data_IF_523862540833
#
_entry.id   IF_523862540833
#
_cell.length_a   1.000
_cell.length_b   1.000
_cell.length_c   1.000
_cell.angle_alpha   90.00
_cell.angle_beta   90.00
_cell.angle_gamma   90.00
#
_symmetry.space_group_name_H-M   'P 1'
#
loop_
_entity.id
_entity.type
_entity.pdbx_description
1 polymer ?
#
# COMPACT_ATOMS: atom_id res chain seq x y z
N UNK A 1 18.46 12.67 12.30
CA UNK A 1 17.57 13.40 11.66
C UNK A 1 15.79 13.12 11.98
N UNK A 2 15.18 13.32 12.51
CA UNK A 2 14.12 12.98 12.73
C UNK A 2 12.74 13.71 11.40
N UNK A 3 12.45 12.94 10.51
CA UNK A 3 11.64 13.07 9.64
C UNK A 3 10.32 13.20 10.20
N UNK A 4 9.94 14.65 10.47
CA UNK A 4 8.67 14.67 10.93
C UNK A 4 7.83 14.38 10.11
N UNK A 5 6.77 13.87 10.19
CA UNK A 5 5.96 13.50 9.34
C UNK A 5 5.47 14.35 8.27
N UNK A 6 6.15 14.61 6.65
CA UNK A 6 6.19 15.35 5.93
C UNK A 6 4.54 15.46 5.37
N UNK A 7 3.35 15.85 5.61
CA UNK A 7 2.28 16.40 4.85
C UNK A 7 2.70 16.38 2.90
N UNK A 8 2.63 15.47 2.46
CA UNK A 8 3.07 14.93 0.84
C UNK A 8 2.09 16.01 0.34
N UNK A 9 2.67 17.05 -0.62
CA UNK A 9 1.47 18.15 -0.57
C UNK A 9 0.70 17.63 -2.22
N UNK A 10 -0.56 17.31 -2.17
CA UNK A 10 -1.67 16.28 -2.24
C UNK A 10 -1.83 16.50 -3.88
N UNK A 11 -1.70 17.78 -4.61
CA UNK A 11 -1.81 18.22 -5.70
C UNK A 11 -0.60 18.04 -6.41
N UNK A 12 0.63 17.63 -6.51
CA UNK A 12 1.43 18.50 -7.05
C UNK A 12 2.23 16.80 -7.99
N UNK A 13 1.67 15.44 -7.79
CA UNK A 13 1.84 14.54 -8.66
C UNK A 13 0.46 13.90 -9.22
N UNK A 14 -0.53 14.57 -9.37
CA UNK A 14 -1.73 14.02 -10.67
C UNK A 14 -1.22 14.44 -11.91
N UNK A 15 -0.60 15.31 -12.11
CA UNK A 15 -0.23 16.45 -13.11
C UNK A 15 0.42 15.76 -14.05
N UNK A 16 1.83 14.81 -13.55
CA UNK A 16 2.88 14.13 -14.27
C UNK A 16 2.97 13.42 -15.49
N UNK A 17 1.45 12.29 -15.03
CA UNK A 17 1.16 11.44 -16.83
C UNK A 17 0.59 12.10 -17.56
N UNK A 18 2.18 12.22 -19.00
CA UNK A 18 1.85 12.97 -19.99
C UNK A 18 0.89 12.52 -20.84
N UNK A 19 0.38 12.90 -22.25
CA UNK A 19 -1.01 12.54 -22.82
C UNK A 19 -0.67 10.81 -23.49
N UNK A 20 0.56 10.64 -23.33
CA UNK A 20 1.19 9.82 -23.91
C UNK A 20 0.88 8.49 -23.28
N UNK A 21 0.52 8.52 -21.76
CA UNK A 21 -0.16 6.92 -21.03
C UNK A 21 -1.35 6.97 -20.45
N UNK A 22 -2.28 7.40 -21.45
CA UNK A 22 -3.50 7.37 -21.36
C UNK A 22 -3.58 5.59 -22.04
N UNK A 23 -3.94 4.78 -20.54
CA UNK A 23 -4.45 3.61 -20.92
C UNK A 23 -6.47 3.54 -20.05
N UNK A 24 -6.89 2.44 -20.75
CA UNK A 24 -8.17 2.54 -20.06
C UNK A 24 -8.29 2.57 -18.81
N UNK A 25 -7.21 1.91 -17.88
CA UNK A 25 -7.62 2.24 -16.90
C UNK A 25 -7.42 3.34 -15.82
N UNK A 26 -6.55 4.83 -16.96
CA UNK A 26 -6.52 6.00 -16.15
C UNK A 26 -7.66 6.60 -16.33
N UNK A 27 -8.46 6.16 -16.68
CA UNK A 27 -9.76 7.19 -17.40
C UNK A 27 -10.48 6.37 -16.45
N UNK A 28 -10.67 5.22 -15.86
CA UNK A 28 -11.57 4.17 -14.80
C UNK A 28 -11.51 5.02 -13.92
N UNK A 29 -9.87 5.36 -13.51
CA UNK A 29 -9.74 5.33 -11.74
C UNK A 29 -10.05 7.00 -11.77
N UNK A 30 -9.38 8.56 -12.65
CA UNK A 30 -10.04 9.43 -12.52
C UNK A 30 -11.41 9.81 -12.65
N UNK A 31 -12.29 9.30 -13.22
CA UNK A 31 -13.57 9.31 -13.57
C UNK A 31 -14.20 10.84 -13.26
N UNK A 32 -15.08 10.88 -12.47
CA UNK A 32 -15.35 12.78 -12.50
C UNK A 32 -14.30 14.01 -11.68
N UNK A 33 -13.34 12.81 -11.74
CA UNK A 33 -12.32 14.11 -10.82
C UNK A 33 -11.21 14.18 -11.29
N UNK A 34 -11.50 14.08 -12.74
CA UNK A 34 -10.38 14.59 -13.67
C UNK A 34 -10.10 16.16 -13.84
N UNK A 35 -8.87 16.30 -13.72
CA UNK A 35 -8.61 17.66 -13.97
C UNK A 35 -9.05 18.51 -12.21
N UNK A 36 -9.59 17.79 -11.53
CA UNK A 36 -10.31 18.59 -10.25
C UNK A 36 -8.57 19.05 -9.51
N UNK A 37 -7.46 18.10 -9.57
CA UNK A 37 -6.38 18.14 -9.19
C UNK A 37 -6.91 17.72 -7.50
N UNK A 38 -7.73 17.21 -6.80
CA UNK A 38 -8.34 16.42 -6.00
C UNK A 38 -7.69 14.67 -5.74
N UNK A 39 -7.25 14.27 -4.88
CA UNK A 39 -6.86 12.91 -4.63
C UNK A 39 -7.41 12.66 -3.07
N UNK A 40 -9.21 12.39 -2.91
CA UNK A 40 -9.39 11.81 -1.78
C UNK A 40 -8.85 10.51 -1.00
N UNK A 41 -8.75 11.15 -0.09
CA UNK A 41 -8.53 9.63 0.94
C UNK A 41 -6.98 9.65 0.85
N UNK A 42 -6.11 10.30 0.27
CA UNK A 42 -5.08 10.01 0.04
C UNK A 42 -4.11 10.54 0.89
N UNK A 43 -4.14 10.13 2.42
CA UNK A 43 -3.33 11.02 3.60
C UNK A 43 -2.71 9.69 3.92
N UNK A 44 -0.93 9.62 4.28
CA UNK A 44 -0.19 8.44 5.10
C UNK A 44 -0.74 8.47 6.30
N UNK A 45 -0.88 7.29 6.84
CA UNK A 45 -1.69 6.95 8.24
C UNK A 45 0.03 7.29 8.78
N UNK A 46 -0.35 7.44 10.42
CA UNK A 46 0.97 7.74 11.27
C UNK A 46 1.80 6.39 11.67
N UNK A 47 3.19 6.45 11.75
CA UNK A 47 3.70 4.87 11.87
C UNK A 47 4.49 5.31 13.12
N UNK A 48 4.99 4.07 14.00
CA UNK A 48 6.26 4.36 15.17
C UNK A 48 7.10 4.89 14.45
N UNK A 49 8.26 5.37 14.70
CA UNK A 49 9.70 5.59 14.08
C UNK A 49 10.68 4.35 14.09
N UNK A 50 10.47 3.22 14.80
CA UNK A 50 10.95 2.29 14.83
C UNK A 50 9.93 1.14 13.21
N UNK A 51 8.95 1.87 12.75
CA UNK A 51 8.18 0.97 11.89
C UNK A 51 8.84 2.24 10.50
N UNK A 52 8.94 2.77 10.71
CA UNK A 52 9.49 4.28 9.43
C UNK A 52 10.92 3.60 9.27
N UNK A 53 11.67 3.02 10.21
CA UNK A 53 12.92 2.69 9.92
C UNK A 53 12.85 1.41 9.45
N UNK A 54 11.89 0.48 9.68
CA UNK A 54 11.71 -1.18 9.13
C UNK A 54 11.27 -0.73 7.49
N UNK A 55 10.50 0.23 7.12
CA UNK A 55 9.61 0.38 5.88
C UNK A 55 10.81 0.79 4.90
N UNK A 56 11.59 1.96 5.57
CA UNK A 56 12.81 1.97 4.66
C UNK A 56 13.94 1.12 4.49
N UNK A 57 14.05 0.03 4.98
CA UNK A 57 14.90 -0.96 5.26
C UNK A 57 14.12 -1.76 3.81
N UNK A 58 12.69 -2.28 4.07
CA UNK A 58 12.38 -3.24 3.38
C UNK A 58 12.23 -2.49 1.95
N UNK A 59 11.63 -1.32 1.72
CA UNK A 59 12.04 -0.61 0.14
C UNK A 59 12.93 -0.61 -0.26
N UNK A 60 13.98 -0.29 0.60
CA UNK A 60 15.25 -0.10 -0.25
C UNK A 60 15.52 -1.62 -0.64
N UNK A 61 15.53 -2.76 0.02
CA UNK A 61 15.59 -4.06 -0.04
C UNK A 61 14.85 -4.67 -1.45
N UNK A 62 14.19 -4.35 -1.11
CA UNK A 62 13.26 -4.71 -2.48
C UNK A 62 13.14 -3.64 -3.83
N UNK A 63 13.85 -2.61 -3.47
CA UNK A 63 14.31 -2.35 -4.82
C UNK A 63 15.67 -2.39 -5.38
N UNK A 64 16.65 -3.46 -4.64
CA UNK A 64 17.48 -3.72 -5.29
C UNK A 64 18.03 -4.92 -5.20
N UNK A 65 16.77 -6.47 -4.24
CA UNK A 65 16.82 -7.22 -4.66
C UNK A 65 15.59 -7.70 -5.56
N UNK A 66 14.88 -7.12 -5.94
CA UNK A 66 13.07 -7.32 -6.70
C UNK A 66 12.48 -7.95 -5.98
N UNK A 67 12.62 -8.01 -4.37
CA UNK A 67 11.83 -9.12 -3.76
C UNK A 67 11.56 -8.64 -2.29
N UNK A 68 10.71 -8.82 -1.54
CA UNK A 68 10.19 -8.67 -0.68
C UNK A 68 11.61 -9.34 1.13
N UNK A 69 11.74 -8.24 1.53
CA UNK A 69 12.91 -8.64 2.75
C UNK A 69 11.91 -9.73 3.79
N UNK A 70 12.35 -10.99 4.48
CA UNK A 70 11.92 -11.69 5.14
C UNK A 70 12.84 -10.92 6.75
N UNK A 71 12.31 -11.46 7.48
CA UNK A 71 12.56 -11.33 8.80
C UNK A 71 14.04 -11.82 9.12
N UNK A 72 14.50 -12.50 8.32
CA UNK A 72 15.88 -13.50 8.21
C UNK A 72 17.01 -12.54 7.87
N UNK A 73 16.31 -10.95 7.08
CA UNK A 73 17.43 -10.70 6.36
C UNK A 73 17.41 -9.17 7.00
N UNK A 74 16.89 -9.00 8.40
CA UNK A 74 16.89 -8.51 9.01
C UNK A 74 18.51 -7.79 9.63
N UNK A 75 18.85 -6.25 9.97
CA UNK A 75 19.09 -6.45 10.82
C UNK A 75 19.19 -6.54 11.99
N UNK A 76 20.10 -7.31 12.80
CA UNK A 76 19.13 -7.36 14.74
C UNK A 76 18.75 -6.19 15.23
N UNK A 77 19.05 -4.97 14.68
CA UNK A 77 18.49 -3.70 15.34
C UNK A 77 17.12 -3.37 15.14
N UNK A 78 16.93 -3.79 14.13
CA UNK A 78 15.32 -3.90 13.01
C UNK A 78 14.79 -4.43 13.20
N UNK A 79 14.94 -5.43 13.66
CA UNK A 79 13.79 -7.03 14.50
C UNK A 79 13.24 -5.89 15.27
N UNK A 80 11.67 -6.87 14.75
CA UNK A 80 10.26 -6.15 15.93
C UNK A 80 11.04 -6.95 17.18
N UNK A 81 10.18 -6.32 18.37
CA UNK A 81 10.93 -7.04 19.98
C UNK A 81 8.86 -7.78 19.91
N UNK A 82 9.14 -8.73 19.26
CA UNK A 82 8.37 -10.03 19.21
C UNK A 82 8.81 -11.42 19.24
N UNK A 83 8.12 -12.34 20.06
CA UNK A 83 9.01 -13.55 20.02
C UNK A 83 8.91 -14.66 18.65
N UNK A 84 8.00 -14.25 17.88
CA UNK A 84 8.35 -14.51 16.38
C UNK A 84 9.74 -14.68 15.94
N UNK A 85 10.23 -13.17 16.22
CA UNK A 85 11.42 -12.17 15.83
C UNK A 85 12.55 -12.80 15.95
N UNK A 86 12.38 -13.52 17.40
CA UNK A 86 13.92 -14.06 18.21
C UNK A 86 14.02 -15.37 17.58
N UNK A 87 13.15 -15.89 16.91
CA UNK A 87 13.53 -17.17 16.24
C UNK A 87 14.14 -16.73 14.62
N UNK A 88 14.27 -15.90 14.68
CA UNK A 88 14.77 -15.57 13.24
C UNK A 88 16.67 -15.16 13.95
N UNK A 89 16.75 -14.91 14.55
CA UNK A 89 17.67 -14.81 14.89
C UNK A 89 19.18 -15.66 15.33
N UNK A 90 18.07 -17.03 15.91
CA UNK A 90 18.74 -17.85 16.30
C UNK A 90 18.46 -19.02 14.70
N UNK A 91 18.44 -18.55 13.94
CA UNK A 91 18.42 -19.20 12.48
C UNK A 91 17.39 -20.29 12.56
N UNK A 92 15.83 -20.13 13.52
CA UNK A 92 14.66 -21.15 13.46
C UNK A 92 14.03 -20.88 12.66
N UNK A 93 12.62 -21.80 12.38
CA UNK A 93 11.85 -21.34 11.47
C UNK A 93 10.72 -20.17 12.12
N UNK A 94 10.30 -19.18 11.13
CA UNK A 94 9.87 -17.90 11.89
C UNK A 94 8.34 -18.57 11.46
N UNK A 95 7.83 -18.48 11.91
CA UNK A 95 6.16 -18.04 11.81
C UNK A 95 5.94 -16.98 10.77
N UNK A 96 5.28 -16.12 9.57
CA UNK A 96 4.88 -14.94 9.20
C UNK A 96 6.82 -14.25 9.06
N UNK A 97 7.52 -15.05 8.81
CA UNK A 97 9.06 -14.52 8.50
C UNK A 97 8.74 -13.30 7.16
N UNK A 98 7.39 -13.46 6.47
CA UNK A 98 7.41 -12.25 5.39
C UNK A 98 6.40 -11.08 6.13
N UNK A 99 6.33 -10.58 7.03
CA UNK A 99 4.91 -9.88 7.76
C UNK A 99 5.26 -8.23 7.04
N UNK A 100 6.48 -8.09 7.21
CA UNK A 100 6.67 -6.73 6.53
C UNK A 100 7.01 -6.71 4.93
N UNK A 101 5.52 -6.78 4.09
CA UNK A 101 5.90 -6.84 2.63
C UNK A 101 5.71 -5.52 1.86
N UNK A 102 6.48 -5.14 1.12
CA UNK A 102 6.80 -4.16 0.02
C UNK A 102 5.84 -5.02 -1.73
N UNK A 103 5.05 -3.69 -1.76
CA UNK A 103 3.88 -3.89 -2.69
C UNK A 103 5.12 -3.38 -3.85
N UNK A 104 5.65 -4.57 -4.79
CA UNK A 104 6.49 -3.98 -5.81
C UNK A 104 6.14 -3.40 -7.01
N UNK A 105 6.29 -2.32 -7.24
CA UNK A 105 5.94 -1.33 -8.46
C UNK A 105 5.61 -2.61 -10.04
N UNK A 106 6.32 -3.54 -10.04
CA UNK A 106 6.61 -4.07 -11.20
C UNK A 106 5.92 -5.63 -11.36
N UNK A 107 5.15 -5.84 -10.25
CA UNK A 107 4.61 -6.67 -9.83
C UNK A 107 2.92 -6.45 -9.56
N UNK A 108 2.04 -7.69 -9.85
CA UNK A 108 0.86 -7.73 -9.15
C UNK A 108 0.83 -7.43 -7.45
N UNK A 109 -0.14 -6.15 -7.12
CA UNK A 109 -0.22 -6.53 -5.52
C UNK A 109 -0.37 -7.77 -4.92
N UNK A 110 -0.70 -7.91 -4.08
CA UNK A 110 -1.51 -9.14 -2.90
C UNK A 110 -2.27 -8.40 -3.28
N UNK A 111 -3.03 -9.80 -2.48
CA UNK A 111 -4.29 -9.27 -2.30
C UNK A 111 -4.47 -8.75 -1.12
N UNK A 112 -5.70 -7.38 -1.78
CA UNK A 112 -6.01 -6.36 -0.29
C UNK A 112 -7.01 -7.17 0.64
N UNK A 113 -6.41 -7.14 1.93
CA UNK A 113 -7.23 -7.70 3.05
C UNK A 113 -7.78 -6.91 3.95
N UNK A 114 -9.05 -6.87 4.23
CA UNK A 114 -9.26 -6.17 5.70
C UNK A 114 -8.01 -5.83 7.15
N UNK A 115 -7.43 -6.76 6.64
CA UNK A 115 -6.19 -6.63 7.80
C UNK A 115 -5.38 -5.33 7.64
N UNK A 116 -5.47 -4.75 5.99
CA UNK A 116 -4.46 -3.04 5.69
C UNK A 116 -5.11 -2.41 7.08
N UNK A 117 -5.61 -2.29 7.89
CA UNK A 117 -6.95 -1.31 8.53
C UNK A 117 -5.96 -1.95 9.73
N UNK A 118 -5.00 -2.97 10.40
CA UNK A 118 -4.67 -2.92 11.47
C UNK A 118 -3.36 -1.62 11.15
N UNK A 119 -2.27 -2.61 10.98
CA UNK A 119 -0.78 -1.99 11.26
C UNK A 119 -0.37 -1.52 10.02
N UNK A 120 -0.60 -2.17 8.64
CA UNK A 120 -0.23 -2.16 6.84
C UNK A 120 1.32 -2.09 6.99
N UNK A 121 1.68 -3.08 7.42
CA UNK A 121 2.90 -3.98 7.91
C UNK A 121 3.08 -4.35 6.16
N UNK A 122 1.87 -5.44 6.21
CA UNK A 122 2.05 -5.96 4.68
C UNK A 122 1.72 -5.44 3.34
N UNK A 123 1.40 -4.16 3.36
CA UNK A 123 1.01 -3.00 2.66
C UNK A 123 2.46 -1.87 2.56
N UNK A 124 3.63 -1.99 2.43
CA UNK A 124 4.70 -1.11 2.36
C UNK A 124 4.65 -0.61 1.31
N UNK A 125 4.97 1.25 1.00
CA UNK A 125 5.15 1.88 -0.20
C UNK A 125 6.42 1.54 -1.37
N UNK A 126 6.63 1.37 -2.10
CA UNK A 126 7.97 0.65 -2.73
C UNK A 126 8.52 1.55 -3.16
N UNK A 127 8.85 3.11 -2.88
CA UNK A 127 9.30 4.17 -2.71
C UNK A 127 9.81 4.22 -1.21
N UNK A 128 11.32 4.24 -0.93
CA UNK A 128 11.87 4.13 -0.11
C UNK A 128 11.94 5.50 0.87
N UNK A 129 12.23 6.31 0.08
CA UNK A 129 11.80 7.84 0.18
C UNK A 129 10.49 8.50 0.68
N UNK A 130 9.35 7.50 0.60
CA UNK A 130 8.31 7.50 1.35
C UNK A 130 7.74 7.49 3.14
N UNK A 131 8.70 5.87 3.30
CA UNK A 131 8.82 5.21 4.03
C UNK A 131 7.28 5.05 4.94
N UNK A 132 6.52 4.47 4.56
CA UNK A 132 5.09 4.49 4.72
C UNK A 132 4.10 3.27 3.92
N UNK A 133 3.37 3.07 4.86
CA UNK A 133 2.43 2.19 4.40
C UNK A 133 1.66 2.47 2.72
N UNK A 134 0.78 1.81 2.30
CA UNK A 134 -0.18 2.52 1.46
C UNK A 134 -1.49 3.05 2.17
N UNK A 135 -1.54 4.15 1.64
CA UNK A 135 -2.55 5.15 1.80
C UNK A 135 -4.12 4.37 1.81
N UNK A 136 -5.26 4.53 2.19
CA UNK A 136 -6.86 4.84 1.38
C UNK A 136 -6.81 4.56 0.21
N UNK A 137 -6.75 5.53 -0.49
CA UNK A 137 -6.49 5.58 -2.07
C UNK A 137 -5.83 4.86 -2.26
N UNK A 138 -4.39 4.19 -2.50
CA UNK A 138 -3.69 3.58 -3.10
C UNK A 138 -3.91 1.93 -2.67
N UNK A 139 -4.45 1.74 -1.78
CA UNK A 139 -5.37 0.51 -1.41
C UNK A 139 -6.70 0.20 -2.26
N UNK A 140 -7.52 1.20 -2.21
CA UNK A 140 -8.74 1.36 -2.97
C UNK A 140 -8.39 1.18 -4.97
N UNK A 141 -6.93 1.93 -5.36
CA UNK A 141 -6.67 1.74 -6.31
C UNK A 141 -6.58 0.38 -6.64
N UNK A 142 -5.63 -0.40 -6.09
CA UNK A 142 -5.69 -1.84 -6.31
C UNK A 142 -6.67 -2.84 -6.34
N UNK A 143 -7.44 -2.64 -5.16
CA UNK A 143 -8.87 -2.64 -5.77
C UNK A 143 -10.06 -2.44 -6.38
N UNK A 144 -9.22 -1.81 -7.35
CA UNK A 144 -10.28 -1.04 -8.34
C UNK A 144 -11.03 -0.44 -8.43
N UNK A 145 -10.99 0.89 -7.17
CA UNK A 145 -12.27 1.57 -6.92
C UNK A 145 -12.02 2.65 -7.83
N UNK A 146 -12.73 3.87 -8.33
CA UNK A 146 -12.41 5.25 -8.99
C UNK A 146 -12.35 5.56 -8.25
N UNK A 147 -11.52 7.02 -8.37
CA UNK A 147 -11.08 8.00 -7.31
C UNK A 147 -12.41 9.01 -6.86
N UNK A 148 -13.24 8.68 -7.26
CA UNK A 148 -14.51 9.34 -6.90
C UNK A 148 -15.47 8.89 -6.40
N UNK A 149 -15.07 7.61 -5.80
CA UNK A 149 -15.67 6.79 -4.74
C UNK A 149 -15.23 7.04 -3.28
N UNK A 150 -15.82 7.31 -2.50
CA UNK A 150 -15.55 7.99 -1.12
C UNK A 150 -15.81 6.90 -0.40
N UNK A 151 -15.05 6.52 0.75
CA UNK A 151 -15.37 5.57 1.49
C UNK A 151 -15.71 6.44 3.18
N UNK A 152 -16.52 5.97 3.73
CA UNK A 152 -17.48 6.66 5.34
C UNK A 152 -16.46 6.03 6.16
N UNK A 153 -16.56 6.72 7.53
CA UNK A 153 -16.40 6.92 8.29
C UNK A 153 -14.93 7.10 8.77
N UNK A 154 -14.05 6.84 9.39
CA UNK A 154 -12.56 6.88 10.47
C UNK A 154 -11.83 5.97 9.41
N UNK A 155 -10.39 6.90 9.48
CA UNK A 155 -9.34 5.97 8.59
C UNK A 155 -9.51 4.46 8.44
N UNK A 156 -9.42 3.80 9.89
CA UNK A 156 -9.52 2.09 10.35
C UNK A 156 -11.00 1.64 9.67
N UNK A 157 -12.41 1.80 9.45
CA UNK A 157 -13.27 1.51 8.90
C UNK A 157 -12.90 1.62 7.29
N UNK A 158 -12.27 3.19 6.89
CA UNK A 158 -12.10 2.59 5.32
C UNK A 158 -10.97 1.85 4.80
N UNK A 159 -10.20 1.64 5.19
CA UNK A 159 -9.27 0.47 4.93
C UNK A 159 -10.21 -0.78 4.94
N UNK A 160 -11.22 -1.03 6.08
CA UNK A 160 -11.55 -2.02 6.45
C UNK A 160 -12.35 -2.61 4.95
N UNK A 161 -13.54 -1.14 4.68
CA UNK A 161 -14.05 -1.42 3.31
C UNK A 161 -13.22 -1.49 1.83
N UNK A 162 -12.14 -0.88 1.98
CA UNK A 162 -11.19 -1.73 0.93
C UNK A 162 -10.87 -3.33 0.89
N UNK A 163 -10.33 -3.44 1.97
CA UNK A 163 -10.61 -4.94 2.22
C UNK A 163 -11.13 -6.22 2.34
N UNK A 164 -12.14 -5.37 1.90
CA UNK A 164 -13.64 -6.70 2.38
C UNK A 164 -14.44 -6.42 1.23
N UNK A 165 -13.90 -5.42 0.20
CA UNK A 165 -14.87 -5.25 -1.02
C UNK A 165 -14.50 -6.37 -2.48
N UNK A 166 -15.47 -6.98 -3.43
CA UNK A 166 -15.18 -7.59 -4.34
C UNK A 166 -14.78 -6.13 -5.13
N UNK A 167 -13.27 -6.29 -5.73
CA UNK A 167 -12.82 -5.51 -7.23
C UNK A 167 -14.17 -4.67 -8.14
N UNK A 168 -14.75 -3.50 -8.12
CA UNK A 168 -15.60 -3.06 -8.89
C UNK A 168 -15.45 -3.48 -10.78
N UNK A 169 -14.11 -3.62 -11.18
CA UNK A 169 -13.76 -4.29 -12.25
C UNK A 169 -13.66 -5.79 -12.13
N UNK A 170 -13.96 -6.06 -10.97
CA UNK A 170 -14.10 -7.54 -11.38
C UNK A 170 -15.40 -8.20 -11.57
N UNK A 171 -16.09 -7.43 -10.53
CA UNK A 171 -17.41 -7.47 -10.30
C UNK A 171 -18.57 -7.22 -11.52
N UNK A 172 -17.93 -6.40 -12.65
CA UNK A 172 -18.17 -5.84 -13.84
C UNK A 172 -18.59 -7.06 -14.54
N UNK A 173 -17.11 -7.13 -14.77
CA UNK A 173 -16.89 -8.77 -15.83
C UNK A 173 -17.86 -9.61 -15.15
N UNK A 174 -18.02 -9.94 -13.79
CA UNK A 174 -19.04 -11.12 -13.63
C UNK A 174 -20.46 -10.98 -13.71
N UNK A 175 -20.56 -9.36 -13.54
CA UNK A 175 -22.01 -9.10 -13.69
C UNK A 175 -22.26 -9.58 -15.39
N UNK A 176 -21.26 -8.89 -16.33
CA UNK A 176 -21.46 -9.30 -18.05
C UNK A 176 -22.45 -10.75 -18.18
N UNK A 177 -21.26 -11.79 -17.27
CA UNK A 177 -21.35 -13.35 -18.01
C UNK A 177 -22.95 -13.41 -17.27
N UNK A 178 -23.11 -13.03 -15.79
CA UNK A 178 -24.71 -13.03 -15.68
C UNK A 178 -25.86 -12.45 -16.68
N UNK A 179 -25.37 -11.56 -17.33
CA UNK A 179 -26.59 -10.89 -17.57
C UNK A 179 -26.86 -11.35 -19.27
N UNK A 180 -25.88 -12.37 -20.08
CA UNK A 180 -25.84 -13.00 -20.96
C UNK A 180 -26.88 -14.45 -20.88
#
# INVERSE_FOLDING_TARGET
PVMEGKHLPSAQHADGIGAEDRNPLSDWYRGHLAGSGVLPEHVARNHMDSDLDRYLFCAAYAQEHKTCAKLYDFPKYLLPNHKNAEGAVEGKEVVFADRFHVQLSDQPSTTVTSHISKDGHYFIHPDPSQCRSLTVREAARLQTFPDDYFFMGNRTDQYRQVGNAVPPLLAQQMAQVVAD
#
